data_IF_915606157242
#
_entry.id   IF_915606157242
#
_cell.length_a   1.000
_cell.length_b   1.000
_cell.length_c   1.000
_cell.angle_alpha   90.00
_cell.angle_beta   90.00
_cell.angle_gamma   90.00
#
_symmetry.space_group_name_H-M   'P 1'
#
loop_
_entity.id
_entity.type
_entity.pdbx_description
1 polymer ?
#
# COMPACT_ATOMS: atom_id res chain seq x y z
N UNK A 1 22.65 15.03 -3.28
CA UNK A 1 21.39 14.64 -4.84
C UNK A 1 19.86 14.34 -4.28
N UNK A 2 19.17 14.60 -5.57
CA UNK A 2 17.80 13.83 -5.73
C UNK A 2 18.02 12.94 -6.23
N UNK A 3 17.46 11.51 -4.77
CA UNK A 3 17.49 10.33 -5.31
C UNK A 3 16.20 9.95 -6.16
N UNK A 4 16.51 8.87 -6.97
CA UNK A 4 15.90 8.53 -7.88
C UNK A 4 14.09 8.54 -7.93
N UNK A 5 13.48 8.00 -6.70
CA UNK A 5 12.27 8.41 -6.38
C UNK A 5 11.85 9.65 -6.33
N UNK A 6 12.56 10.97 -5.72
CA UNK A 6 12.40 12.21 -5.57
C UNK A 6 11.88 12.85 -7.10
N UNK A 7 12.86 11.97 -8.32
CA UNK A 7 13.21 12.72 -9.40
C UNK A 7 11.45 12.41 -10.24
N UNK A 8 11.01 11.05 -9.63
CA UNK A 8 10.35 10.29 -10.26
C UNK A 8 8.93 11.08 -10.24
N UNK A 9 8.43 11.36 -8.88
CA UNK A 9 7.23 11.75 -8.04
C UNK A 9 7.63 13.24 -8.33
N UNK A 10 8.58 14.16 -8.84
CA UNK A 10 8.38 15.50 -9.36
C UNK A 10 7.91 15.61 -10.53
N UNK A 11 8.00 14.35 -11.48
CA UNK A 11 7.51 14.66 -12.84
C UNK A 11 6.33 13.77 -13.22
N UNK A 12 6.00 12.81 -12.43
CA UNK A 12 4.70 11.92 -11.97
C UNK A 12 4.01 12.14 -12.06
N UNK A 13 2.33 12.79 -12.31
CA UNK A 13 1.38 13.32 -11.97
C UNK A 13 0.32 11.98 -11.58
N UNK A 14 0.59 11.86 -10.12
CA UNK A 14 -0.43 10.82 -9.28
C UNK A 14 -1.48 11.50 -9.20
N UNK A 15 -2.10 12.37 -9.22
CA UNK A 15 -3.38 13.14 -8.91
C UNK A 15 -4.26 11.99 -9.94
N UNK A 16 -3.46 12.43 -11.53
CA UNK A 16 -4.43 12.02 -12.81
C UNK A 16 -4.38 10.53 -12.79
N UNK A 17 -3.60 10.06 -12.35
CA UNK A 17 -3.73 8.26 -11.72
C UNK A 17 -4.71 8.01 -11.48
N UNK A 18 -4.13 8.88 -9.56
CA UNK A 18 -5.88 8.25 -8.96
C UNK A 18 -6.97 8.64 -9.01
N UNK A 19 -7.15 9.08 -10.32
CA UNK A 19 -8.41 9.73 -10.38
C UNK A 19 -8.97 8.86 -12.01
N UNK A 20 -8.16 8.10 -12.64
CA UNK A 20 -8.59 6.80 -13.57
C UNK A 20 -9.62 5.70 -12.81
N UNK A 21 -10.20 5.34 -14.03
CA UNK A 21 -11.42 4.53 -13.40
C UNK A 21 -10.57 3.13 -12.71
N UNK A 22 -9.38 2.48 -13.32
CA UNK A 22 -8.49 1.66 -12.96
C UNK A 22 -7.87 1.95 -11.28
N UNK A 23 -7.78 3.31 -11.15
CA UNK A 23 -7.23 3.50 -9.49
C UNK A 23 -8.34 3.68 -8.84
N UNK A 24 -9.36 4.15 -9.63
CA UNK A 24 -10.62 3.94 -8.64
C UNK A 24 -10.57 2.88 -7.91
N UNK A 25 -10.81 1.69 -8.89
CA UNK A 25 -10.93 0.70 -7.87
C UNK A 25 -9.99 0.06 -6.67
N UNK A 26 -8.55 0.29 -7.14
CA UNK A 26 -7.70 0.25 -5.98
C UNK A 26 -8.14 0.95 -4.54
N UNK A 27 -8.57 2.37 -4.79
CA UNK A 27 -9.14 3.29 -3.72
C UNK A 27 -10.37 2.40 -3.05
N UNK A 28 -11.32 2.19 -3.78
CA UNK A 28 -12.74 2.61 -3.40
C UNK A 28 -12.38 0.76 -2.79
N UNK A 29 -11.69 0.05 -2.77
CA UNK A 29 -11.25 -1.46 -2.18
C UNK A 29 -10.89 -1.41 -0.72
N UNK A 30 -9.73 -0.28 -1.02
CA UNK A 30 -8.67 0.06 0.22
C UNK A 30 -9.50 0.75 1.01
N UNK A 31 -10.53 1.53 0.93
CA UNK A 31 -11.27 2.33 1.25
C UNK A 31 -12.16 1.42 2.52
N UNK A 32 -12.98 0.53 1.33
CA UNK A 32 -13.46 -0.90 2.47
C UNK A 32 -12.93 -1.28 3.31
N UNK A 33 -11.54 -1.59 3.20
CA UNK A 33 -11.28 -2.54 4.22
C UNK A 33 -10.54 -1.63 5.22
N UNK A 34 -10.21 -0.33 4.84
CA UNK A 34 -9.58 0.74 6.29
C UNK A 34 -10.85 0.84 6.90
N UNK A 35 -11.99 1.39 6.24
CA UNK A 35 -13.28 1.46 7.48
C UNK A 35 -13.43 -0.11 7.82
N UNK A 36 -13.49 -1.36 7.40
CA UNK A 36 -13.85 -2.91 8.21
C UNK A 36 -13.29 -2.77 9.48
N UNK A 37 -11.79 -2.04 9.26
CA UNK A 37 -11.02 -2.29 10.32
C UNK A 37 -11.00 -1.28 11.51
N UNK A 38 -11.56 -0.32 10.86
CA UNK A 38 -11.75 0.95 12.11
C UNK A 38 -12.25 0.77 13.62
N UNK A 39 -11.61 1.00 14.61
CA UNK A 39 -12.78 1.08 15.45
C UNK A 39 -14.04 1.64 15.28
N UNK A 40 -14.80 1.26 16.55
CA UNK A 40 -16.43 1.34 16.38
C UNK A 40 -16.67 2.35 17.85
N UNK A 41 -16.13 3.54 16.99
CA UNK A 41 -16.15 4.80 18.10
C UNK A 41 -16.28 6.73 17.72
N UNK A 42 -16.42 7.59 18.07
CA UNK A 42 -16.47 8.41 17.20
C UNK A 42 -14.88 8.93 16.45
N UNK A 43 -15.53 9.58 15.42
CA UNK A 43 -14.44 9.68 14.28
C UNK A 43 -13.18 10.33 15.19
N UNK A 44 -13.29 11.76 15.68
CA UNK A 44 -12.38 12.52 16.47
C UNK A 44 -11.75 11.73 16.95
N UNK A 45 -11.64 10.65 17.91
CA UNK A 45 -11.16 9.58 18.75
C UNK A 45 -10.21 8.61 18.27
N UNK A 46 -10.50 8.62 16.83
CA UNK A 46 -9.78 7.47 16.15
C UNK A 46 -8.50 8.07 15.23
N UNK A 47 -7.33 7.70 15.97
CA UNK A 47 -5.90 8.20 15.95
C UNK A 47 -5.43 6.94 14.21
N UNK A 48 -5.34 7.58 13.04
CA UNK A 48 -4.87 7.49 12.12
C UNK A 48 -3.46 8.11 11.41
N UNK A 49 -2.40 6.73 11.43
CA UNK A 49 -1.16 7.61 10.77
C UNK A 49 -1.28 6.72 9.41
N UNK A 50 -1.23 7.54 7.93
CA UNK A 50 -1.55 7.42 7.09
C UNK A 50 0.46 7.32 6.64
N UNK A 51 1.17 6.09 6.16
CA UNK A 51 2.73 6.03 5.62
C UNK A 51 3.13 6.22 4.84
N UNK A 52 3.93 6.67 4.12
CA UNK A 52 3.70 7.19 2.47
C UNK A 52 2.54 7.93 1.54
N UNK A 53 2.18 8.71 2.64
CA UNK A 53 1.05 9.27 2.24
C UNK A 53 0.76 10.37 0.52
N UNK A 54 1.86 10.15 -0.07
CA UNK A 54 1.64 10.75 -1.44
C UNK A 54 1.09 12.51 -1.12
N UNK A 55 0.39 12.11 -2.03
CA UNK A 55 -0.42 13.43 -2.53
C UNK A 55 -1.87 13.67 -1.45
N UNK A 56 -1.87 12.47 -0.53
CA UNK A 56 -2.74 13.02 0.32
C UNK A 56 -4.13 12.16 0.34
N UNK A 57 -4.21 10.77 -0.84
CA UNK A 57 -6.16 10.85 -1.14
C UNK A 57 -6.75 10.16 0.07
N UNK A 58 -5.61 9.15 0.95
CA UNK A 58 -6.88 7.94 1.95
C UNK A 58 -7.03 9.48 2.93
N UNK A 59 -5.63 9.94 3.40
CA UNK A 59 -5.50 11.04 4.52
C UNK A 59 -6.75 12.00 4.20
N UNK A 60 -6.99 12.28 3.30
CA UNK A 60 -7.79 13.97 3.22
C UNK A 60 -9.02 12.98 2.84
N UNK A 61 -9.37 11.89 2.37
CA UNK A 61 -10.43 11.57 2.80
C UNK A 61 -11.37 11.03 4.08
N UNK A 62 -10.15 10.11 4.80
CA UNK A 62 -10.59 10.18 6.52
C UNK A 62 -10.55 11.13 7.01
N UNK A 63 -10.08 12.19 6.82
CA UNK A 63 -9.64 13.09 7.51
C UNK A 63 -11.58 13.97 7.46
N UNK A 64 -11.68 14.45 6.07
CA UNK A 64 -13.53 14.82 5.51
C UNK A 64 -14.58 14.39 6.18
N UNK A 65 -13.84 12.73 6.50
CA UNK A 65 -14.90 12.05 7.85
C UNK A 65 -14.98 12.23 8.91
N UNK A 66 -13.86 12.71 9.41
CA UNK A 66 -13.88 13.74 11.03
C UNK A 66 -12.78 12.61 11.44
N UNK A 67 -12.37 11.60 11.23
CA UNK A 67 -11.23 10.97 12.03
C UNK A 67 -9.42 12.19 12.46
N UNK A 68 -9.20 11.71 13.06
CA UNK A 68 -8.15 12.28 13.16
C UNK A 68 -6.60 12.04 12.79
N UNK A 69 -6.32 12.27 11.65
CA UNK A 69 -5.52 11.69 10.76
C UNK A 69 -3.97 12.23 10.37
N UNK A 70 -3.10 11.54 10.55
CA UNK A 70 -1.42 11.61 10.43
C UNK A 70 -0.88 11.42 9.45
N UNK A 71 -0.56 11.90 8.79
CA UNK A 71 0.16 11.57 7.43
C UNK A 71 1.72 11.68 7.50
N UNK A 72 2.72 11.08 7.25
CA UNK A 72 4.09 10.71 6.77
C UNK A 72 4.25 10.37 5.30
N UNK A 73 5.13 11.53 4.93
CA UNK A 73 5.44 11.53 3.42
C UNK A 73 6.86 11.94 2.93
N UNK A 74 7.52 11.29 2.54
CA UNK A 74 9.50 11.13 2.10
C UNK A 74 9.43 12.04 1.32
N UNK A 75 8.58 12.13 0.28
CA UNK A 75 8.97 13.21 -1.04
C UNK A 75 7.89 14.76 -0.78
N UNK A 76 9.38 15.75 -0.39
CA UNK A 76 8.83 17.17 -0.39
C UNK A 76 7.72 17.61 -1.46
N UNK A 77 7.44 16.90 -2.38
CA UNK A 77 6.85 17.80 -3.83
C UNK A 77 5.33 16.91 -3.26
N UNK A 78 5.80 15.77 -3.10
CA UNK A 78 4.05 15.10 -2.73
C UNK A 78 3.74 16.25 -1.32
N UNK A 79 4.35 16.08 -0.54
CA UNK A 79 3.77 16.42 0.82
C UNK A 79 3.53 17.87 0.77
N UNK A 80 4.55 18.89 -0.11
CA UNK A 80 3.78 19.85 -0.75
C UNK A 80 2.60 20.27 -1.27
N UNK A 81 1.84 18.94 -2.05
CA UNK A 81 1.00 19.28 -2.46
C UNK A 81 -0.29 18.58 -1.46
N UNK A 82 -0.33 17.72 -0.67
CA UNK A 82 -1.10 17.69 0.61
C UNK A 82 -1.18 18.52 0.96
N UNK A 83 -0.50 19.16 1.67
CA UNK A 83 -0.66 20.21 2.63
C UNK A 83 -1.56 21.85 1.81
N UNK A 84 -1.60 21.61 0.65
CA UNK A 84 -2.45 22.70 -0.31
C UNK A 84 -3.78 21.77 -0.27
N UNK A 85 -3.90 20.99 0.62
CA UNK A 85 -5.58 20.42 0.15
C UNK A 85 -6.08 21.32 1.51
N UNK A 86 -5.75 22.20 2.24
CA UNK A 86 -6.38 22.77 3.41
C UNK A 86 -7.31 21.96 4.21
N UNK A 87 -6.68 20.69 4.23
CA UNK A 87 -7.58 19.32 5.02
C UNK A 87 -6.88 19.45 6.47
N UNK A 88 -7.84 19.20 7.04
CA UNK A 88 -7.14 19.14 9.03
C UNK A 88 -6.06 18.11 9.39
N UNK A 89 -5.56 17.15 8.28
CA UNK A 89 -4.52 16.17 8.16
C UNK A 89 -3.22 16.79 8.73
N UNK A 90 -2.62 16.66 9.42
CA UNK A 90 -1.52 17.15 10.24
C UNK A 90 -0.13 15.66 9.39
N UNK A 91 0.04 16.52 8.38
CA UNK A 91 1.10 16.15 7.58
C UNK A 91 2.84 16.49 7.93
N UNK A 92 3.49 15.42 8.08
CA UNK A 92 4.92 15.90 8.13
C UNK A 92 6.22 14.87 7.11
N UNK A 93 6.73 15.42 7.18
CA UNK A 93 7.87 14.81 6.36
C UNK A 93 8.60 13.79 7.39
N UNK A 94 8.61 12.78 6.52
CA UNK A 94 9.50 11.21 7.41
C UNK A 94 9.74 10.58 6.23
N UNK A 95 10.45 9.45 6.86
CA UNK A 95 10.63 7.92 6.51
C UNK A 95 9.81 6.74 7.40
N UNK A 96 9.12 6.08 6.56
CA UNK A 96 8.70 4.66 6.98
C UNK A 96 9.89 3.78 8.02
N UNK A 97 11.01 3.48 7.54
CA UNK A 97 11.72 2.92 8.44
C UNK A 97 12.37 4.06 10.14
N UNK A 98 11.24 5.35 10.17
CA UNK A 98 12.05 5.97 11.22
C UNK A 98 10.92 6.69 11.45
N UNK A 99 9.70 6.42 12.56
CA UNK A 99 8.81 7.00 13.00
C UNK A 99 9.16 7.63 14.64
N UNK A 100 9.92 8.02 14.65
CA UNK A 100 10.68 8.13 16.19
C UNK A 100 10.07 9.77 16.83
N UNK A 101 9.52 10.15 15.77
CA UNK A 101 8.90 11.60 15.79
C UNK A 101 7.09 10.93 17.11
N UNK A 102 6.72 9.98 17.05
CA UNK A 102 5.22 9.51 17.68
C UNK A 102 6.40 8.30 18.93
N UNK A 103 5.26 8.92 19.95
CA UNK A 103 5.31 7.92 20.88
C UNK A 103 4.62 6.57 20.42
N UNK A 104 5.06 5.38 21.16
CA UNK A 104 4.38 4.15 21.16
C UNK A 104 2.69 4.06 21.31
N UNK A 105 2.38 3.23 21.10
CA UNK A 105 1.37 2.93 20.91
C UNK A 105 0.29 3.72 20.40
N UNK A 106 0.46 4.92 20.06
CA UNK A 106 -0.39 5.97 19.52
C UNK A 106 -1.73 5.94 18.60
N UNK A 107 -1.27 5.01 17.62
CA UNK A 107 -2.19 5.01 16.29
C UNK A 107 -3.05 3.83 16.66
N UNK A 108 -4.50 3.66 16.27
CA UNK A 108 -5.36 2.92 16.13
C UNK A 108 -5.45 1.93 15.06
N UNK A 109 -5.42 2.98 13.87
CA UNK A 109 -5.19 2.09 12.47
C UNK A 109 -3.61 3.02 11.90
N UNK A 110 -3.37 1.90 11.00
CA UNK A 110 -2.05 2.53 10.26
C UNK A 110 -2.17 2.39 8.78
N UNK A 111 -2.07 3.21 7.50
CA UNK A 111 -1.93 2.67 6.37
C UNK A 111 -0.45 3.10 5.90
N UNK A 112 0.16 1.97 5.49
CA UNK A 112 1.21 1.86 4.76
C UNK A 112 1.40 1.24 3.81
N UNK A 113 0.84 2.33 2.90
CA UNK A 113 0.71 2.01 1.08
C UNK A 113 1.63 3.01 0.32
N UNK A 114 2.68 2.22 -0.19
CA UNK A 114 3.47 3.13 -0.96
C UNK A 114 5.11 2.76 -0.41
N UNK A 115 5.47 2.70 1.33
CA UNK A 115 6.72 2.80 1.32
C UNK A 115 7.31 1.05 1.04
N UNK A 116 6.19 -0.15 1.10
CA UNK A 116 7.20 -1.13 0.65
C UNK A 116 7.65 -1.38 -0.63
N UNK A 117 7.40 -0.74 -1.88
CA UNK A 117 7.22 -0.85 -3.27
C UNK A 117 8.46 -0.11 -3.35
N UNK A 118 9.28 0.73 -2.46
CA UNK A 118 10.94 1.30 -2.47
C UNK A 118 11.29 0.75 -1.66
N UNK A 119 11.37 -0.40 -0.89
CA UNK A 119 12.35 -0.79 0.12
C UNK A 119 12.73 -2.26 -0.60
N UNK A 120 13.90 -2.28 -1.08
CA UNK A 120 14.59 -3.12 -1.84
C UNK A 120 14.97 -4.53 -0.70
N UNK A 121 15.29 -4.36 0.57
CA UNK A 121 15.85 -5.70 1.30
C UNK A 121 14.60 -6.28 2.47
N UNK A 122 14.33 -7.12 2.32
CA UNK A 122 13.89 -7.56 3.30
C UNK A 122 13.85 -6.94 4.90
N UNK A 123 15.23 -6.55 5.16
CA UNK A 123 15.32 -5.82 6.33
C UNK A 123 14.73 -4.59 6.68
N UNK A 124 14.82 -3.89 5.65
CA UNK A 124 14.41 -2.45 5.48
C UNK A 124 12.40 -2.75 5.41
N UNK A 125 12.45 -3.42 4.79
CA UNK A 125 10.64 -3.79 4.95
C UNK A 125 10.49 -4.07 6.25
N UNK A 126 11.09 -5.17 6.66
CA UNK A 126 10.11 -5.68 8.29
C UNK A 126 11.25 -4.84 9.54
N UNK A 127 12.08 -3.74 8.79
CA UNK A 127 12.16 -2.75 9.93
C UNK A 127 10.81 -1.51 10.25
N UNK A 128 10.64 -1.12 8.49
CA UNK A 128 9.31 -0.36 8.27
C UNK A 128 8.03 -1.11 8.95
N UNK A 129 7.60 -2.40 9.01
CA UNK A 129 6.61 -3.12 10.46
C UNK A 129 6.72 -2.86 11.38
N UNK A 130 8.11 -3.16 11.79
CA UNK A 130 8.19 -2.56 13.40
C UNK A 130 8.21 -1.70 13.99
N UNK A 131 8.71 -0.11 13.36
CA UNK A 131 8.51 1.27 13.60
C UNK A 131 6.72 1.01 13.58
N UNK A 132 5.89 0.72 12.45
CA UNK A 132 4.48 1.13 12.38
C UNK A 132 3.92 0.32 13.58
N UNK A 133 4.44 -1.26 14.11
CA UNK A 133 4.02 -2.12 15.21
C UNK A 133 4.75 -1.12 16.46
N UNK A 134 5.54 -0.50 16.80
CA UNK A 134 5.64 0.06 17.79
C UNK A 134 4.49 1.53 18.01
N UNK A 135 4.58 2.55 16.48
CA UNK A 135 3.49 3.30 17.19
C UNK A 135 1.99 3.18 16.94
N UNK A 136 1.52 1.28 16.71
CA UNK A 136 0.27 1.66 16.66
C UNK A 136 -0.15 0.65 17.96
N UNK A 137 -1.27 0.81 18.52
CA UNK A 137 -1.88 0.82 19.93
C UNK A 137 -1.79 -0.97 19.79
N UNK A 138 -1.61 -1.72 20.96
CA UNK A 138 -2.23 -2.99 21.29
C UNK A 138 -3.23 -3.85 20.44
N UNK A 139 -4.38 -3.24 19.92
CA UNK A 139 -5.37 -3.68 19.50
C UNK A 139 -6.26 -3.25 17.94
N UNK A 140 -4.36 -2.29 17.93
CA UNK A 140 -5.00 -2.03 16.03
C UNK A 140 -4.38 -2.01 15.37
N UNK A 141 -4.54 -1.75 13.82
CA UNK A 141 -4.84 -2.85 12.50
C UNK A 141 -3.72 -1.86 11.75
N UNK A 142 -2.85 -2.42 11.25
CA UNK A 142 -1.86 -2.43 10.01
C UNK A 142 -2.80 -2.37 8.42
N UNK A 143 -3.16 -1.78 7.83
CA UNK A 143 -3.20 -1.94 6.16
C UNK A 143 -1.91 -1.34 5.75
N UNK A 144 -1.57 -3.33 4.69
CA UNK A 144 0.23 -2.35 4.26
C UNK A 144 0.35 -3.25 2.75
N UNK A 145 0.40 -2.31 1.76
CA UNK A 145 0.48 -2.44 0.50
C UNK A 145 1.76 -2.83 -0.34
N UNK A 146 1.45 -3.75 -1.05
CA UNK A 146 2.50 -4.39 -1.68
C UNK A 146 2.44 -4.34 -3.57
N UNK A 147 3.42 -4.75 -3.92
CA UNK A 147 3.26 -4.54 -5.67
C UNK A 147 3.71 -6.39 -5.93
N UNK A 148 2.69 -6.89 -6.76
CA UNK A 148 3.24 -8.12 -6.98
C UNK A 148 3.96 -8.51 -8.48
N UNK A 149 4.85 -9.20 -7.59
CA UNK A 149 5.54 -10.03 -9.41
C UNK A 149 5.06 -10.73 -10.27
N UNK A 150 4.09 -11.39 -10.10
CA UNK A 150 3.37 -12.05 -11.41
C UNK A 150 2.93 -10.92 -12.12
N UNK A 151 2.40 -9.83 -11.57
CA UNK A 151 2.02 -8.43 -12.22
C UNK A 151 2.74 -7.82 -12.87
N UNK A 152 3.88 -7.59 -12.41
CA UNK A 152 5.42 -6.99 -13.19
C UNK A 152 6.08 -7.69 -14.24
N UNK A 153 6.05 -9.21 -14.61
CA UNK A 153 6.57 -10.18 -14.98
C UNK A 153 5.49 -10.03 -16.76
N UNK A 154 4.15 -10.43 -16.33
CA UNK A 154 3.12 -10.59 -17.07
C UNK A 154 2.60 -9.06 -17.73
N UNK A 155 3.26 -8.20 -17.30
CA UNK A 155 2.74 -6.54 -17.80
C UNK A 155 3.69 -5.81 -18.61
N UNK A 156 5.03 -5.97 -17.83
CA UNK A 156 6.84 -5.15 -18.02
C UNK A 156 6.75 -6.11 -19.17
N UNK A 157 7.17 -7.53 -18.62
CA UNK A 157 7.93 -8.46 -19.34
C UNK A 157 7.32 -9.00 -20.77
N UNK A 158 5.85 -9.66 -20.41
CA UNK A 158 5.48 -10.06 -21.72
C UNK A 158 4.75 -9.29 -22.42
N UNK A 159 3.55 -8.46 -21.79
CA UNK A 159 2.97 -7.68 -22.38
C UNK A 159 3.65 -6.16 -23.23
N UNK A 160 4.66 -5.78 -22.07
CA UNK A 160 5.26 -4.76 -23.22
C UNK A 160 6.92 -4.91 -23.74
N UNK A 161 7.02 -6.75 -23.93
CA UNK A 161 8.26 -7.31 -24.58
C UNK A 161 9.32 -7.16 -23.86
N UNK A 162 9.44 -6.59 -22.86
CA UNK A 162 10.91 -6.87 -22.40
C UNK A 162 11.21 -8.00 -21.86
N UNK A 163 10.64 -9.26 -21.85
CA UNK A 163 11.22 -10.47 -20.78
C UNK A 163 12.34 -10.77 -21.64
N UNK A 164 12.93 -11.40 -22.11
CA UNK A 164 14.08 -11.61 -23.11
C UNK A 164 15.18 -10.43 -22.14
N UNK A 165 14.77 -9.01 -22.18
CA UNK A 165 16.09 -8.17 -21.55
C UNK A 165 16.28 -8.07 -20.81
N UNK A 166 14.95 -8.96 -19.39
CA UNK A 166 14.91 -8.60 -17.92
C UNK A 166 15.51 -10.41 -17.63
N UNK A 167 15.83 -11.26 -18.31
CA UNK A 167 16.54 -12.47 -18.65
C UNK A 167 17.86 -12.43 -18.29
N UNK A 168 18.33 -11.72 -19.63
CA UNK A 168 19.83 -11.51 -20.07
C UNK A 168 20.39 -10.35 -18.50
N UNK A 169 19.53 -9.42 -18.39
CA UNK A 169 20.12 -8.31 -17.73
C UNK A 169 20.02 -8.89 -16.16
N UNK A 170 19.36 -10.21 -16.03
CA UNK A 170 19.48 -10.51 -14.33
C UNK A 170 18.57 -9.80 -14.07
N UNK A 171 17.63 -8.98 -14.24
CA UNK A 171 16.61 -8.49 -13.71
C UNK A 171 15.71 -9.10 -13.31
N UNK A 172 14.96 -10.87 -13.83
CA UNK A 172 14.88 -12.09 -13.83
C UNK A 172 15.36 -12.79 -13.18
N UNK A 173 15.29 -13.77 -12.54
CA UNK A 173 15.80 -14.89 -11.59
C UNK A 173 15.23 -15.94 -12.79
N UNK A 174 16.03 -17.26 -12.75
CA UNK A 174 15.50 -18.64 -13.46
C UNK A 174 14.26 -18.99 -13.25
N UNK A 175 13.27 -18.27 -11.83
CA UNK A 175 11.64 -19.05 -10.89
C UNK A 175 10.94 -17.71 -11.69
N UNK A 176 11.43 -16.45 -12.96
CA UNK A 176 10.68 -15.30 -13.00
C UNK A 176 10.40 -14.33 -11.97
N UNK A 177 11.52 -14.55 -10.86
CA UNK A 177 11.51 -13.74 -9.44
C UNK A 177 12.10 -12.26 -9.85
N UNK A 178 11.27 -11.20 -9.95
CA UNK A 178 12.17 -9.93 -9.92
C UNK A 178 13.39 -9.86 -8.83
N UNK A 179 14.55 -9.08 -9.48
CA UNK A 179 15.52 -8.56 -9.00
C UNK A 179 16.10 -7.55 -8.71
N UNK A 180 14.99 -6.49 -7.81
CA UNK A 180 15.40 -5.30 -7.63
C UNK A 180 16.59 -4.40 -7.65
N UNK A 181 16.86 -3.41 -7.75
CA UNK A 181 18.03 -3.26 -7.67
C UNK A 181 17.94 -1.39 -7.26
N UNK A 182 18.44 -0.57 -6.14
CA UNK A 182 18.09 0.51 -5.86
C UNK A 182 18.28 1.70 -6.89
N UNK A 183 18.35 1.23 -8.41
CA UNK A 183 18.23 2.39 -9.59
C UNK A 183 16.80 2.16 -10.00
N UNK A 184 16.16 0.92 -9.55
CA UNK A 184 14.70 0.31 -10.07
C UNK A 184 14.12 1.30 -9.18
N UNK A 185 12.65 1.55 -9.56
CA UNK A 185 11.69 2.83 -8.98
C UNK A 185 10.86 1.54 -7.94
N UNK A 186 10.72 0.67 -8.53
CA UNK A 186 9.68 -0.68 -7.68
C UNK A 186 10.43 -2.06 -7.10
N UNK A 187 10.17 -2.24 -6.29
CA UNK A 187 10.38 -3.89 -5.99
C UNK A 187 8.88 -4.48 -5.79
N UNK A 188 8.97 -6.18 -6.21
CA UNK A 188 7.77 -6.45 -6.13
C UNK A 188 7.88 -8.23 -5.89
N UNK A 189 7.14 -8.49 -4.80
CA UNK A 189 7.11 -9.42 -4.01
C UNK A 189 5.88 -10.41 -4.17
N UNK A 190 6.02 -12.02 -3.70
CA UNK A 190 5.66 -12.89 -3.52
C UNK A 190 4.48 -13.05 -2.41
N UNK A 191 3.69 -13.68 -2.05
CA UNK A 191 2.82 -13.62 -1.29
C UNK A 191 3.66 -14.52 0.23
N UNK A 192 4.48 -15.32 -0.61
CA UNK A 192 5.39 -16.03 0.92
C UNK A 192 6.54 -15.22 1.04
N UNK A 193 6.38 -13.88 0.53
CA UNK A 193 7.77 -12.78 0.72
C UNK A 193 6.89 -12.35 2.15
N UNK A 194 6.03 -11.88 1.81
CA UNK A 194 4.84 -11.02 2.99
C UNK A 194 4.70 -12.18 3.79
N UNK A 195 4.66 -13.19 3.70
CA UNK A 195 4.31 -14.35 5.10
C UNK A 195 5.95 -14.06 5.94
N UNK A 196 6.85 -13.89 5.40
CA UNK A 196 8.28 -13.91 6.31
C UNK A 196 8.36 -12.82 6.73
N UNK A 197 7.65 -11.98 6.08
CA UNK A 197 7.75 -10.23 6.79
C UNK A 197 7.36 -10.37 7.67
N UNK A 198 6.07 -10.89 8.17
CA UNK A 198 5.12 -10.80 9.14
C UNK A 198 5.49 -11.50 10.44
N UNK A 199 6.23 -12.50 10.05
CA UNK A 199 6.74 -13.65 10.63
C UNK A 199 8.31 -12.97 11.51
N UNK A 200 8.81 -11.90 10.93
CA UNK A 200 9.78 -11.50 11.26
C UNK A 200 9.62 -10.40 12.09
N UNK A 201 8.72 -9.75 11.59
CA UNK A 201 8.35 -8.41 12.64
C UNK A 201 7.31 -8.68 13.39
N UNK A 202 6.74 -9.79 14.07
CA UNK A 202 6.24 -10.51 14.78
C UNK A 202 4.78 -10.03 14.78
N UNK A 203 4.21 -10.27 13.69
CA UNK A 203 2.53 -9.81 13.28
C UNK A 203 2.03 -11.11 12.99
N UNK A 204 0.61 -11.08 12.60
CA UNK A 204 -0.43 -11.58 12.74
C UNK A 204 -1.28 -11.19 11.47
N UNK A 205 -1.88 -11.86 10.63
CA UNK A 205 -2.32 -12.02 9.45
C UNK A 205 -4.02 -11.53 9.85
N UNK A 206 -4.70 -10.66 9.58
CA UNK A 206 -6.43 -10.53 9.97
C UNK A 206 -7.22 -11.05 8.13
N UNK A 207 -6.43 -10.44 7.42
CA UNK A 207 -7.02 -11.18 6.32
C UNK A 207 -5.65 -10.46 5.15
N UNK A 208 -6.44 -10.81 3.53
CA UNK A 208 -5.22 -10.28 2.69
C UNK A 208 -6.21 -10.25 1.25
N UNK A 209 -6.54 -9.01 1.11
CA UNK A 209 -6.68 -8.93 -0.48
C UNK A 209 -6.54 -8.37 -1.49
N UNK A 210 -6.63 -8.82 -2.79
CA UNK A 210 -6.40 -8.23 -4.27
C UNK A 210 -6.87 -6.36 -4.05
N UNK A 211 -6.29 -5.36 -4.12
CA UNK A 211 -6.73 -4.04 -3.80
C UNK A 211 -7.40 -3.78 -5.23
N UNK A 212 -6.72 -4.35 -6.38
CA UNK A 212 -7.16 -3.43 -7.90
C UNK A 212 -7.41 -4.78 -8.63
N UNK A 213 -6.99 -6.02 -8.37
CA UNK A 213 -8.01 -7.15 -8.91
C UNK A 213 -7.34 -6.91 -10.43
N UNK A 214 -7.88 -7.55 -11.56
CA UNK A 214 -7.81 -7.34 -13.08
C UNK A 214 -7.46 -5.82 -13.59
N UNK A 215 -7.98 -5.23 -12.77
CA UNK A 215 -8.19 -3.32 -13.25
C UNK A 215 -7.07 -2.75 -13.80
N UNK A 216 -5.65 -3.35 -13.36
CA UNK A 216 -4.63 -2.35 -13.99
C UNK A 216 -4.24 -3.14 -15.55
N UNK A 217 -4.67 -4.60 -15.72
CA UNK A 217 -4.49 -5.26 -16.92
C UNK A 217 -5.67 -4.79 -17.67
N UNK A 218 -6.68 -4.58 -17.41
CA UNK A 218 -7.80 -4.24 -18.31
C UNK A 218 -8.27 -2.70 -18.42
N UNK A 219 -7.31 -1.73 -17.91
CA UNK A 219 -7.12 -0.39 -17.82
C UNK A 219 -7.61 0.22 -19.07
N UNK A 220 -7.65 -0.30 -20.21
CA UNK A 220 -8.37 0.85 -21.30
C UNK A 220 -9.83 0.02 -21.29
N UNK A 221 -10.06 -0.88 -21.54
CA UNK A 221 -11.79 -1.46 -21.38
C UNK A 221 -12.39 -0.68 -20.17
N UNK A 222 -12.01 -0.46 -18.63
CA UNK A 222 -11.97 -0.03 -17.72
C UNK A 222 -12.68 1.51 -18.38
N UNK A 223 -11.42 2.69 -18.57
CA UNK A 223 -11.85 3.41 -19.10
C UNK A 223 -12.90 4.17 -20.09
N UNK A 224 -13.50 3.06 -20.70
CA UNK A 224 -14.18 2.98 -21.55
C UNK A 224 -15.91 2.72 -21.61
N UNK A 225 -15.62 2.03 -20.29
CA UNK A 225 -17.26 1.91 -19.64
C UNK A 225 -17.76 2.86 -19.51
N UNK A 226 -19.40 2.46 -19.42
CA UNK A 226 -20.31 3.06 -18.74
C UNK A 226 -20.29 3.07 -17.53
N UNK A 227 -21.23 4.22 -16.90
CA UNK A 227 -20.98 4.19 -15.41
C UNK A 227 -21.71 2.67 -14.61
N UNK A 228 -22.43 2.47 -15.03
CA UNK A 228 -23.40 1.44 -14.90
C UNK A 228 -22.59 0.57 -14.59
N UNK A 229 -22.01 -0.16 -16.23
CA UNK A 229 -21.10 -1.09 -16.06
C UNK A 229 -19.98 -0.99 -15.81
N UNK A 230 -19.44 0.00 -15.06
CA UNK A 230 -18.00 0.23 -14.10
C UNK A 230 -18.29 0.10 -12.75
N UNK A 231 -19.91 0.54 -12.43
CA UNK A 231 -20.04 0.23 -11.12
C UNK A 231 -20.55 -1.44 -10.59
N UNK A 232 -21.16 -1.70 -11.81
CA UNK A 232 -20.91 -3.37 -11.60
C UNK A 232 -19.79 -4.32 -11.69
N UNK A 233 -18.22 -3.50 -12.27
CA UNK A 233 -17.33 -4.01 -11.85
C UNK A 233 -16.55 -4.01 -10.80
N UNK A 234 -16.91 -2.94 -10.39
CA UNK A 234 -16.75 -2.36 -8.44
C UNK A 234 -17.31 -3.54 -8.06
N UNK A 235 -18.74 -3.98 -7.73
CA UNK A 235 -19.25 -4.54 -6.91
C UNK A 235 -18.93 -6.07 -7.41
N UNK A 236 -18.53 -6.50 -8.16
CA UNK A 236 -18.10 -8.13 -8.82
C UNK A 236 -16.79 -7.94 -7.78
N UNK A 237 -16.02 -7.05 -8.04
CA UNK A 237 -14.34 -6.89 -7.55
C UNK A 237 -14.11 -7.03 -5.99
N UNK A 238 -15.42 -6.17 -5.50
CA UNK A 238 -15.92 -5.86 -3.71
C UNK A 238 -16.40 -7.50 -3.12
N UNK A 239 -16.88 -8.51 -3.80
CA UNK A 239 -16.88 -10.03 -3.40
C UNK A 239 -15.99 -10.99 -4.18
N UNK A 240 -15.02 -10.54 -4.93
CA UNK A 240 -13.93 -11.63 -5.38
C UNK A 240 -12.71 -10.89 -4.44
N UNK A 241 -12.23 -9.91 -4.21
CA UNK A 241 -11.17 -9.18 -3.89
C UNK A 241 -10.64 -10.11 -2.94
N UNK A 242 -11.15 -10.83 -1.78
CA UNK A 242 -10.92 -11.94 -1.06
C UNK A 242 -10.81 -13.49 -1.51
N UNK A 243 -10.55 -14.01 -2.32
CA UNK A 243 -10.62 -14.89 -3.14
C UNK A 243 -8.78 -15.54 -3.14
N UNK A 244 -8.40 -16.64 -2.94
CA UNK A 244 -7.11 -16.71 -2.32
C UNK A 244 -6.55 -16.79 -3.89
N UNK A 245 -7.36 -17.27 -4.66
CA UNK A 245 -6.79 -17.62 -5.86
C UNK A 245 -6.41 -16.79 -6.92
N UNK A 246 -7.19 -15.18 -6.29
CA UNK A 246 -7.23 -14.26 -6.95
C UNK A 246 -6.01 -12.99 -6.34
N UNK A 247 -5.91 -13.35 -5.03
CA UNK A 247 -4.99 -12.83 -4.32
C UNK A 247 -2.98 -12.33 -4.80
N UNK A 248 -2.64 -11.84 -5.03
CA UNK A 248 -1.55 -11.76 -5.71
C UNK A 248 -1.22 -11.78 -7.18
N UNK A 249 -2.40 -11.95 -7.85
CA UNK A 249 -2.88 -11.73 -9.14
C UNK A 249 -2.88 -10.60 -9.48
N UNK A 250 -3.27 -9.36 -9.17
CA UNK A 250 -3.29 -8.13 -9.08
C UNK A 250 -2.12 -6.93 -9.29
N UNK A 251 -2.03 -6.03 -9.62
CA UNK A 251 -0.94 -4.94 -9.28
C UNK A 251 -0.62 -4.89 -7.69
N UNK A 252 -1.87 -4.90 -7.14
CA UNK A 252 -1.40 -4.42 -5.61
C UNK A 252 -2.05 -5.93 -4.83
N UNK A 253 -1.41 -5.99 -3.37
CA UNK A 253 -2.38 -6.75 -2.53
C UNK A 253 -1.96 -5.60 -1.30
N UNK A 254 -2.96 -6.24 -0.40
CA UNK A 254 -3.34 -5.27 0.90
C UNK A 254 -3.55 -6.29 1.89
N UNK A 255 -2.19 -6.42 2.66
CA UNK A 255 -2.30 -7.35 3.85
C UNK A 255 -2.41 -6.63 4.90
N UNK A 256 -3.62 -7.16 5.65
CA UNK A 256 -4.41 -6.22 7.29
C UNK A 256 -3.92 -7.14 8.22
N UNK A 257 -2.90 -6.90 8.90
CA UNK A 257 -1.89 -7.47 9.89
C UNK A 257 -2.17 -6.75 11.57
N UNK A 258 -2.19 -7.12 12.36
CA UNK A 258 -2.36 -7.02 13.80
C UNK A 258 -0.93 -7.19 14.50
N UNK A 259 -0.89 -6.85 15.94
CA UNK A 259 0.37 -7.61 16.68
C UNK A 259 0.15 -8.91 17.08
N UNK A 260 0.90 -9.78 16.95
CA UNK A 260 0.77 -11.08 17.89
C UNK A 260 0.50 -11.33 19.06
N UNK A 261 -0.33 -11.85 19.44
CA UNK A 261 -1.19 -11.99 20.57
C UNK A 261 0.46 -12.77 21.30
N UNK A 262 0.92 -11.84 22.45
CA UNK A 262 1.68 -13.18 22.90
C UNK A 262 0.83 -14.49 23.81
N UNK A 263 1.40 -15.68 23.18
CA UNK A 263 0.71 -16.78 23.92
C UNK A 263 0.66 -16.98 25.26
N UNK A 264 -0.51 -16.50 26.53
CA UNK A 264 -0.45 -16.88 27.34
C UNK A 264 -0.20 -17.85 27.52
N UNK A 265 0.72 -18.11 28.24
CA UNK A 265 0.44 -19.86 28.83
C UNK A 265 -0.67 -19.65 29.81
N UNK A 266 -1.75 -20.04 29.49
CA UNK A 266 -2.93 -20.37 30.70
C UNK A 266 -1.98 -21.29 31.71
N UNK A 267 -1.58 -20.79 32.48
CA UNK A 267 -1.10 -21.69 33.74
C UNK A 267 -2.45 -21.96 34.67
#
# INVERSE_FOLDING_TARGET
MMTELEKYYNKFNEEKRLKSRHGQVEFITSMKYIHKYLPKREHGQVKILDVGAGTGRYSVALAEEGYDVTAVELVKYNLGILKKKNSSVKAYQGNALKLSRFPDKEFDLIILFGPMYHLYTKEDKVKALMEAKRVLKDEGTILVAYTMNEYSVLVYGFRENHIQECLENGKLDANYRVCPSPEDLYDYVRLEDIDSYNEAAGMERLQIISADGPSDYMRQVLNTMDEKTFQTFIDYHLITCERPELVGAGSHTVDIIRKKKDGGIEK
#
